data_IF_432385924251
#
_entry.id   IF_432385924251
#
_cell.length_a   1.000
_cell.length_b   1.000
_cell.length_c   1.000
_cell.angle_alpha   90.00
_cell.angle_beta   90.00
_cell.angle_gamma   90.00
#
_symmetry.space_group_name_H-M   'P 1'
#
loop_
_entity.id
_entity.type
_entity.pdbx_description
1 polymer ?
#
# COMPACT_ATOMS: atom_id res chain seq x y z
N UNK A 1 -0.22 11.59 -1.94
CA UNK A 1 0.48 10.12 -1.78
C UNK A 1 -0.76 8.94 -1.96
N UNK A 2 -0.96 8.82 -3.28
CA UNK A 2 -2.26 8.10 -3.32
C UNK A 2 -1.54 6.25 -3.13
N UNK A 3 -0.20 6.15 -3.43
CA UNK A 3 0.48 4.81 -3.00
C UNK A 3 0.68 4.54 -1.63
N UNK A 4 0.71 5.84 -0.74
CA UNK A 4 0.87 5.58 0.68
C UNK A 4 -0.15 5.42 1.22
N UNK A 5 -1.58 5.83 0.90
CA UNK A 5 -3.48 5.21 1.37
C UNK A 5 -3.56 4.03 1.23
N UNK A 6 -2.59 3.83 -0.03
CA UNK A 6 -3.41 1.93 -0.85
C UNK A 6 -2.63 1.12 0.25
N UNK A 7 -0.95 1.31 0.66
CA UNK A 7 -0.26 0.80 1.50
C UNK A 7 -1.09 0.30 3.10
N UNK A 8 -1.24 1.72 3.80
CA UNK A 8 -1.86 1.86 4.54
C UNK A 8 -3.04 0.97 4.71
N UNK A 9 -4.00 1.16 3.92
CA UNK A 9 -5.69 0.38 3.65
C UNK A 9 -5.01 -1.34 3.86
N UNK A 10 -3.76 -1.69 3.09
CA UNK A 10 -3.38 -3.08 3.15
C UNK A 10 -2.73 -3.43 4.48
N UNK A 11 -2.25 -2.86 4.67
CA UNK A 11 -1.70 -3.03 6.62
C UNK A 11 -2.38 -3.21 7.45
N UNK A 12 -3.84 -2.38 7.32
CA UNK A 12 -4.85 -1.90 8.56
C UNK A 12 -5.43 -3.87 8.42
N UNK A 13 -5.98 -3.92 7.24
CA UNK A 13 -6.60 -5.16 6.90
C UNK A 13 -5.67 -6.55 7.22
N UNK A 14 -4.26 -6.21 6.82
CA UNK A 14 -3.45 -7.86 7.40
C UNK A 14 -3.08 -7.55 8.92
N UNK A 15 -3.02 -6.62 9.23
CA UNK A 15 -2.86 -6.84 11.01
C UNK A 15 -3.82 -6.69 11.38
N UNK A 16 -4.94 -6.30 11.48
CA UNK A 16 -6.49 -6.86 11.77
C UNK A 16 -6.72 -8.69 11.71
N UNK A 17 -6.31 -9.23 10.56
CA UNK A 17 -6.52 -10.89 10.09
C UNK A 17 -5.65 -11.03 11.28
N UNK A 18 -4.49 -11.32 11.40
CA UNK A 18 -3.16 -11.67 12.06
C UNK A 18 -3.72 -11.46 13.67
N UNK A 19 -4.09 -10.41 14.31
CA UNK A 19 -4.54 -9.73 15.53
C UNK A 19 -6.07 -10.87 15.75
N UNK A 20 -6.86 -11.21 15.38
CA UNK A 20 -8.03 -11.64 15.33
C UNK A 20 -8.02 -12.59 15.21
N UNK A 21 -6.81 -13.23 14.60
CA UNK A 21 -6.86 -15.36 14.52
C UNK A 21 -7.80 -15.47 13.08
N UNK A 22 -7.21 -16.29 12.16
CA UNK A 22 -7.72 -17.28 11.34
C UNK A 22 -8.74 -16.95 10.97
N UNK A 23 -10.25 -16.78 11.87
CA UNK A 23 -11.72 -17.19 11.51
C UNK A 23 -12.48 -15.97 12.27
N UNK A 24 -11.76 -14.61 13.03
CA UNK A 24 -12.92 -13.78 13.19
C UNK A 24 -13.71 -12.84 11.77
N UNK A 25 -14.20 -13.87 11.08
CA UNK A 25 -15.58 -13.95 11.67
C UNK A 25 -16.44 -12.88 10.85
N UNK A 26 -16.79 -12.53 9.78
CA UNK A 26 -18.57 -11.90 9.34
C UNK A 26 -18.42 -10.50 9.55
N UNK A 27 -17.71 -9.72 10.75
CA UNK A 27 -18.98 -8.70 11.36
C UNK A 27 -18.10 -6.97 11.12
N UNK A 28 -16.70 -7.21 10.66
CA UNK A 28 -16.63 -5.60 10.06
C UNK A 28 -16.03 -5.90 8.66
N UNK A 29 -17.05 -5.75 7.75
CA UNK A 29 -16.83 -5.03 6.54
C UNK A 29 -16.87 -3.39 7.18
N UNK A 30 -15.64 -3.25 7.51
CA UNK A 30 -15.77 -1.53 7.60
C UNK A 30 -16.51 -0.98 6.71
N UNK A 31 -17.43 0.07 7.29
CA UNK A 31 -18.37 1.12 6.90
C UNK A 31 -17.38 1.94 5.81
N UNK A 32 -16.15 1.74 5.56
CA UNK A 32 -14.95 2.76 4.65
C UNK A 32 -14.92 1.64 3.54
N UNK A 33 -14.97 2.18 1.87
CA UNK A 33 -14.73 1.46 0.96
C UNK A 33 -12.92 1.79 0.56
N UNK A 34 -12.30 1.14 1.45
CA UNK A 34 -10.97 0.78 1.72
C UNK A 34 -10.31 -0.05 0.34
N UNK A 35 -9.13 0.37 -0.10
CA UNK A 35 -8.45 -0.50 -1.45
C UNK A 35 -8.53 -2.09 -1.42
N UNK A 36 -8.36 -2.69 -0.18
CA UNK A 36 -8.57 -3.95 -0.25
C UNK A 36 -10.02 -5.03 -0.10
N UNK A 37 -11.12 -3.49 0.20
CA UNK A 37 -12.34 -3.90 -0.08
C UNK A 37 -12.84 -3.97 -1.61
N UNK A 38 -12.27 -3.11 -2.12
CA UNK A 38 -12.64 -2.93 -3.49
C UNK A 38 -11.99 -3.63 -4.68
N UNK A 39 -10.48 -3.48 -4.13
CA UNK A 39 -10.31 -4.51 -5.51
C UNK A 39 -9.05 -5.30 -5.18
N UNK A 40 -9.59 -6.12 -3.83
CA UNK A 40 -8.55 -7.37 -3.11
C UNK A 40 -7.13 -7.13 -2.53
N UNK A 41 -6.86 -8.05 -1.51
CA UNK A 41 -5.84 -7.18 -1.05
C UNK A 41 -4.88 -7.30 -1.99
N UNK A 42 -4.46 -8.36 -3.13
CA UNK A 42 -3.27 -8.60 -4.56
C UNK A 42 -3.69 -7.82 -5.09
N UNK A 43 -4.70 -7.07 -5.21
CA UNK A 43 -5.14 -5.93 -6.43
C UNK A 43 -4.80 -4.69 -5.56
N UNK A 44 -4.65 -4.44 -4.42
CA UNK A 44 -3.70 -3.30 -3.88
C UNK A 44 -2.44 -3.29 -3.75
N UNK A 45 -1.78 -4.56 -3.71
CA UNK A 45 -0.73 -4.48 -3.77
C UNK A 45 -0.28 -3.96 -5.02
N UNK A 46 -0.64 -4.98 -5.81
CA UNK A 46 -0.09 -4.18 -7.34
C UNK A 46 -0.35 -2.72 -7.63
N UNK A 47 -1.80 -2.09 -6.82
CA UNK A 47 -2.02 -0.89 -7.40
C UNK A 47 -0.86 -0.14 -6.70
N UNK A 48 -0.70 -0.10 -5.13
CA UNK A 48 0.86 0.20 -4.84
C UNK A 48 1.68 0.15 -5.74
N UNK A 49 2.20 -0.51 -6.12
CA UNK A 49 3.34 -0.92 -6.80
C UNK A 49 3.69 -0.62 -7.69
N UNK A 50 2.19 0.38 -8.92
CA UNK A 50 2.19 0.45 -10.16
C UNK A 50 2.46 2.40 -9.62
N UNK A 51 1.30 2.73 -8.74
CA UNK A 51 1.89 4.16 -8.13
C UNK A 51 3.10 4.34 -7.95
N UNK A 52 4.09 4.21 -6.98
CA UNK A 52 5.02 3.60 -6.46
C UNK A 52 6.02 3.73 -7.56
N UNK A 53 5.77 3.32 -8.75
CA UNK A 53 7.09 3.25 -10.39
C UNK A 53 6.35 4.45 -10.81
N UNK A 54 5.09 4.97 -11.05
CA UNK A 54 4.74 6.29 -11.43
C UNK A 54 5.47 7.15 -10.66
N UNK A 55 5.75 7.38 -9.49
CA UNK A 55 6.25 8.44 -8.48
C UNK A 55 8.15 8.41 -9.18
N UNK A 56 8.28 7.09 -8.89
CA UNK A 56 9.76 6.87 -9.52
C UNK A 56 9.95 7.40 -10.87
N UNK A 57 8.99 7.35 -12.10
CA UNK A 57 9.57 7.47 -13.13
C UNK A 57 8.96 8.94 -13.43
N UNK A 58 8.30 9.74 -12.84
CA UNK A 58 8.24 11.39 -12.68
C UNK A 58 9.44 11.88 -11.97
N UNK A 59 9.81 10.88 -10.81
CA UNK A 59 11.59 11.78 -10.83
C UNK A 59 12.75 11.43 -11.41
N UNK A 60 12.86 10.69 -12.41
CA UNK A 60 13.62 10.58 -13.43
C UNK A 60 14.07 12.00 -14.19
N UNK A 61 13.67 13.04 -14.44
CA UNK A 61 13.89 14.40 -15.28
C UNK A 61 15.23 14.95 -13.89
N UNK A 62 14.64 14.86 -12.44
CA UNK A 62 16.31 14.98 -11.47
C UNK A 62 17.01 14.34 -11.16
N UNK A 63 16.77 13.62 -12.02
CA UNK A 63 18.68 12.36 -11.98
C UNK A 63 19.23 11.62 -10.67
N UNK A 64 20.29 12.48 -9.93
CA UNK A 64 20.52 11.82 -8.78
C UNK A 64 20.28 12.04 -7.55
N UNK A 65 19.91 13.98 -7.56
CA UNK A 65 19.37 14.45 -6.84
C UNK A 65 17.84 14.17 -6.01
N UNK A 66 17.08 13.33 -6.91
CA UNK A 66 15.96 12.84 -6.45
C UNK A 66 16.31 11.26 -5.78
N UNK A 67 17.49 11.24 -5.32
CA UNK A 67 17.48 9.64 -4.85
C UNK A 67 16.75 9.54 -3.75
N UNK A 68 16.99 10.51 -2.66
CA UNK A 68 16.26 10.49 -1.06
C UNK A 68 14.63 10.13 -1.44
N UNK A 69 14.30 10.49 -2.56
CA UNK A 69 12.84 10.45 -2.57
C UNK A 69 12.50 9.21 -3.74
N UNK A 70 13.35 8.40 -4.37
CA UNK A 70 13.39 7.05 -4.52
C UNK A 70 13.32 5.90 -3.70
N UNK A 71 14.33 6.23 -2.49
CA UNK A 71 14.61 6.14 -1.76
C UNK A 71 13.29 5.45 -0.47
N UNK A 72 12.66 6.85 -0.14
CA UNK A 72 11.55 7.35 0.37
C UNK A 72 10.24 6.29 -0.42
N UNK A 73 10.24 6.49 -1.47
CA UNK A 73 9.02 5.70 -2.47
C UNK A 73 9.03 4.04 -2.29
N UNK A 74 10.39 3.60 -2.59
CA UNK A 74 10.68 2.29 -2.37
C UNK A 74 10.52 1.83 -1.13
N UNK A 75 11.20 2.66 0.35
CA UNK A 75 10.77 2.29 1.63
C UNK A 75 9.05 1.83 1.98
N UNK A 76 8.71 3.53 1.37
CA UNK A 76 7.15 3.06 1.50
C UNK A 76 6.92 1.82 1.15
N UNK A 77 6.79 1.48 -0.17
CA UNK A 77 6.96 0.47 -0.72
C UNK A 77 6.98 -0.91 -0.04
N UNK A 78 8.12 -1.18 0.27
CA UNK A 78 8.76 -2.28 1.18
C UNK A 78 8.05 -2.31 2.50
N UNK A 79 7.57 -1.96 3.16
CA UNK A 79 7.09 -1.75 4.21
C UNK A 79 6.34 -3.16 4.61
N UNK A 80 6.70 -3.99 4.68
CA UNK A 80 6.67 -5.46 4.34
C UNK A 80 6.61 -5.55 6.09
N UNK A 81 6.43 -5.90 7.21
CA UNK A 81 6.11 -6.48 8.67
C UNK A 81 6.43 -5.88 9.57
#
# INVERSE_FOLDING_TARGET
GLAFQVIDDVLDVTQTSEKLGKSAGKDIAAQKATYPAVIGLEGSRAEARRLTNAAQNALKIFGKEAEPLRDLANYLLAREY
#
